data_IF_883096907412
#
_entry.id   IF_883096907412
#
_cell.length_a   1.000
_cell.length_b   1.000
_cell.length_c   1.000
_cell.angle_alpha   90.00
_cell.angle_beta   90.00
_cell.angle_gamma   90.00
#
_symmetry.space_group_name_H-M   'P 1'
#
loop_
_entity.id
_entity.type
_entity.pdbx_description
1 polymer ?
#
# COMPACT_ATOMS: atom_id res chain seq x y z
N UNK A 1 -44.25 12.88 -33.87
CA UNK A 1 -44.42 11.05 -33.47
C UNK A 1 -43.92 11.38 -32.06
N UNK A 2 -45.06 11.79 -31.52
CA UNK A 2 -44.64 11.59 -29.78
C UNK A 2 -44.65 9.62 -29.86
N UNK A 3 -43.62 9.66 -29.04
CA UNK A 3 -43.71 8.39 -28.67
C UNK A 3 -44.42 8.01 -27.17
N UNK A 4 -45.89 7.47 -27.62
CA UNK A 4 -47.03 7.09 -26.01
C UNK A 4 -45.76 6.13 -24.98
N UNK A 5 -46.32 7.03 -23.84
CA UNK A 5 -45.85 6.55 -22.08
C UNK A 5 -46.10 5.38 -21.68
N UNK A 6 -46.14 4.15 -22.89
CA UNK A 6 -46.77 2.91 -22.19
C UNK A 6 -46.15 1.84 -22.16
N UNK A 7 -44.73 1.78 -22.89
CA UNK A 7 -43.99 -0.09 -23.00
C UNK A 7 -42.82 0.03 -21.77
N UNK A 8 -43.62 -0.45 -20.78
CA UNK A 8 -43.06 -0.68 -19.42
C UNK A 8 -42.54 -1.98 -19.78
N UNK A 9 -41.28 -2.50 -20.24
CA UNK A 9 -41.18 -3.89 -20.01
C UNK A 9 -41.23 -4.45 -18.77
N UNK A 10 -41.59 -5.53 -18.10
CA UNK A 10 -41.68 -5.94 -17.14
C UNK A 10 -40.19 -6.54 -15.99
N UNK A 11 -39.82 -5.24 -15.64
CA UNK A 11 -38.55 -5.48 -14.49
C UNK A 11 -38.79 -6.09 -14.01
N UNK A 12 -38.16 -7.37 -13.91
CA UNK A 12 -38.41 -8.51 -13.28
C UNK A 12 -37.22 -8.03 -11.57
N UNK A 13 -37.76 -7.89 -10.65
CA UNK A 13 -37.43 -7.81 -9.25
C UNK A 13 -36.90 -8.83 -8.62
N UNK A 14 -35.84 -9.64 -9.47
CA UNK A 14 -35.16 -10.68 -9.45
C UNK A 14 -33.75 -10.07 -8.45
N UNK A 15 -33.63 -10.48 -8.02
CA UNK A 15 -32.33 -10.10 -6.75
C UNK A 15 -30.82 -11.01 -7.17
N UNK A 16 -31.57 -12.28 -7.79
CA UNK A 16 -30.44 -13.06 -7.79
C UNK A 16 -29.96 -12.96 -9.58
N UNK A 17 -30.60 -12.46 -10.43
CA UNK A 17 -30.40 -11.86 -11.62
C UNK A 17 -29.40 -10.77 -11.45
N UNK A 18 -29.49 -9.32 -10.63
CA UNK A 18 -28.85 -8.38 -10.84
C UNK A 18 -27.47 -9.07 -9.93
N UNK A 19 -27.25 -10.30 -8.69
CA UNK A 19 -26.25 -10.90 -8.22
C UNK A 19 -25.29 -11.49 -9.38
N UNK A 20 -25.97 -11.71 -10.48
CA UNK A 20 -25.36 -12.21 -11.26
C UNK A 20 -24.49 -11.70 -12.53
N UNK A 21 -25.48 -10.93 -12.53
CA UNK A 21 -25.13 -9.19 -13.82
C UNK A 21 -23.71 -8.73 -13.01
N UNK A 22 -24.04 -8.85 -11.91
CA UNK A 22 -22.93 -8.23 -10.84
C UNK A 22 -21.48 -8.86 -10.98
N UNK A 23 -21.72 -10.33 -10.79
CA UNK A 23 -20.75 -11.03 -10.69
C UNK A 23 -20.20 -11.15 -12.50
N UNK A 24 -20.96 -11.64 -12.99
CA UNK A 24 -20.41 -10.87 -14.86
C UNK A 24 -20.02 -9.92 -14.95
N UNK A 25 -20.24 -8.73 -14.40
CA UNK A 25 -19.42 -7.58 -14.64
C UNK A 25 -18.68 -7.53 -13.19
N UNK A 26 -17.99 -8.65 -12.53
CA UNK A 26 -16.98 -8.33 -11.76
C UNK A 26 -15.82 -9.27 -12.08
N UNK A 27 -16.66 -10.62 -12.18
CA UNK A 27 -15.40 -11.97 -12.77
C UNK A 27 -14.61 -11.61 -13.65
N UNK A 28 -13.84 -12.53 -13.32
CA UNK A 28 -12.65 -12.71 -14.37
C UNK A 28 -12.75 -12.78 -15.82
N UNK A 29 -14.02 -13.13 -16.44
CA UNK A 29 -14.34 -13.83 -17.88
C UNK A 29 -13.91 -12.84 -19.01
N UNK A 30 -14.54 -11.46 -18.61
CA UNK A 30 -14.31 -10.18 -19.73
C UNK A 30 -12.57 -10.02 -19.69
N UNK A 31 -12.40 -10.50 -21.05
CA UNK A 31 -11.21 -10.39 -21.69
C UNK A 31 -10.59 -8.89 -21.43
N UNK A 32 -11.29 -8.12 -21.42
CA UNK A 32 -11.03 -6.23 -21.10
C UNK A 32 -10.67 -5.84 -19.68
N UNK A 33 -11.20 -6.89 -19.09
CA UNK A 33 -10.85 -6.31 -17.39
C UNK A 33 -9.42 -6.65 -16.99
N UNK A 34 -8.79 -7.73 -17.65
CA UNK A 34 -7.13 -8.21 -17.26
C UNK A 34 -6.53 -7.12 -17.54
N UNK A 35 -6.45 -6.07 -19.02
CA UNK A 35 -5.51 -5.50 -19.53
C UNK A 35 -5.88 -4.23 -18.37
N UNK A 36 -4.60 -3.59 -18.25
CA UNK A 36 -4.29 -2.59 -16.52
C UNK A 36 -4.71 -1.79 -17.49
N UNK A 37 -5.29 -0.90 -18.46
CA UNK A 37 -5.22 0.38 -19.62
C UNK A 37 -6.81 0.37 -19.63
N UNK A 38 -7.58 -0.63 -19.00
CA UNK A 38 -8.82 -0.76 -18.92
C UNK A 38 -9.69 -0.16 -18.14
N UNK A 39 -8.54 -0.17 -17.05
CA UNK A 39 -9.41 0.10 -15.47
C UNK A 39 -9.37 2.25 -15.96
N UNK A 40 -8.38 2.54 -16.62
CA UNK A 40 -8.17 4.24 -17.04
C UNK A 40 -9.67 4.07 -17.39
N UNK A 41 -10.02 3.70 -18.75
CA UNK A 41 -11.26 3.24 -19.49
C UNK A 41 -12.62 2.98 -18.02
N UNK A 42 -12.59 2.50 -17.57
CA UNK A 42 -13.74 1.83 -16.96
C UNK A 42 -13.48 3.23 -15.70
N UNK A 43 -12.66 3.82 -15.36
CA UNK A 43 -12.67 4.77 -14.44
C UNK A 43 -12.98 6.12 -14.71
N UNK A 44 -12.29 6.65 -15.80
CA UNK A 44 -12.30 8.05 -16.24
C UNK A 44 -13.47 8.13 -17.13
N UNK A 45 -14.27 7.01 -18.00
CA UNK A 45 -15.63 7.16 -18.58
C UNK A 45 -16.16 8.20 -18.10
N UNK A 46 -16.94 8.89 -18.74
CA UNK A 46 -18.05 9.37 -17.87
C UNK A 46 -19.86 8.79 -18.52
N UNK A 47 -19.43 7.79 -19.28
CA UNK A 47 -20.67 7.05 -19.90
C UNK A 47 -19.60 5.61 -20.36
N UNK A 48 -20.37 4.22 -20.16
CA UNK A 48 -19.15 2.78 -20.46
C UNK A 48 -20.62 2.07 -20.93
N UNK A 49 -20.59 1.85 -21.73
CA UNK A 49 -21.59 0.99 -22.25
C UNK A 49 -21.01 -1.16 -22.30
N UNK A 50 -20.76 -1.66 -21.33
CA UNK A 50 -20.05 -2.86 -21.02
C UNK A 50 -20.97 -3.53 -21.81
N UNK A 51 -20.43 -4.15 -22.86
CA UNK A 51 -21.17 -6.07 -23.33
C UNK A 51 -20.32 -7.04 -22.34
N UNK A 52 -21.33 -7.77 -22.02
CA UNK A 52 -20.98 -8.97 -21.29
C UNK A 52 -21.62 -9.97 -21.87
N UNK A 53 -21.11 -11.16 -22.20
CA UNK A 53 -21.51 -12.28 -22.87
C UNK A 53 -23.33 -12.26 -22.84
N UNK A 54 -23.91 -11.89 -22.41
CA UNK A 54 -25.31 -11.79 -21.99
C UNK A 54 -26.18 -10.74 -21.62
N UNK A 55 -25.50 -9.67 -21.78
CA UNK A 55 -26.14 -8.60 -21.18
C UNK A 55 -25.26 -7.04 -21.68
N UNK A 56 -25.91 -5.96 -22.46
CA UNK A 56 -25.80 -4.75 -22.32
C UNK A 56 -25.29 -3.65 -20.70
N UNK A 57 -24.52 -3.66 -19.97
CA UNK A 57 -24.83 -2.80 -18.92
C UNK A 57 -24.49 -0.99 -19.47
N UNK A 58 -25.56 -0.81 -19.10
CA UNK A 58 -25.05 1.19 -18.97
C UNK A 58 -24.65 1.58 -17.55
N UNK A 59 -23.71 2.43 -17.71
CA UNK A 59 -23.15 3.02 -16.75
C UNK A 59 -23.17 4.43 -16.84
N UNK A 60 -23.27 5.34 -16.20
CA UNK A 60 -22.92 6.70 -15.98
C UNK A 60 -22.78 7.97 -15.18
N UNK A 61 -21.69 8.38 -15.43
CA UNK A 61 -20.95 8.97 -13.91
C UNK A 61 -21.66 10.02 -13.14
N UNK A 62 -22.64 10.31 -14.33
CA UNK A 62 -23.52 11.47 -13.76
C UNK A 62 -25.02 11.20 -13.52
N UNK A 63 -25.12 10.14 -13.41
CA UNK A 63 -26.71 10.16 -13.04
C UNK A 63 -26.47 9.15 -11.57
N UNK A 64 -26.54 9.78 -10.45
CA UNK A 64 -27.21 9.45 -9.56
C UNK A 64 -28.04 8.37 -9.78
N UNK A 65 -28.91 8.01 -10.77
CA UNK A 65 -30.14 7.24 -11.01
C UNK A 65 -30.33 5.96 -10.17
N UNK A 66 -31.40 5.45 -9.25
CA UNK A 66 -31.57 4.27 -9.04
C UNK A 66 -32.08 3.47 -9.96
N UNK A 67 -31.38 3.53 -11.34
CA UNK A 67 -31.79 2.70 -12.01
C UNK A 67 -30.64 1.90 -13.07
N UNK A 68 -29.98 1.47 -11.84
CA UNK A 68 -28.89 0.28 -11.97
C UNK A 68 -28.56 -0.21 -11.31
N UNK A 69 -28.96 -2.01 -12.40
CA UNK A 69 -29.10 -3.38 -11.96
C UNK A 69 -27.42 -3.19 -11.52
N UNK A 70 -26.70 -2.40 -11.35
CA UNK A 70 -25.51 -2.69 -10.16
C UNK A 70 -25.34 -1.91 -8.65
N UNK A 71 -25.48 -2.68 -8.32
CA UNK A 71 -24.97 -2.37 -6.62
C UNK A 71 -23.67 -2.66 -6.92
N UNK A 72 -23.25 -1.32 -6.04
CA UNK A 72 -22.17 -0.79 -5.70
C UNK A 72 -21.31 -1.42 -4.23
N UNK A 73 -20.06 -1.96 -4.92
CA UNK A 73 -19.66 -2.74 -3.67
C UNK A 73 -18.70 -1.99 -2.90
N UNK A 74 -18.81 -2.34 -1.52
CA UNK A 74 -17.88 -1.69 -1.01
C UNK A 74 -16.22 -1.48 -1.31
N UNK A 75 -15.88 -2.48 -2.30
CA UNK A 75 -14.68 -2.82 -2.31
C UNK A 75 -13.86 -2.29 -3.91
N UNK A 76 -14.82 -1.55 -4.48
CA UNK A 76 -14.87 -0.86 -6.05
C UNK A 76 -13.86 0.13 -5.90
N UNK A 77 -12.40 0.10 -6.71
CA UNK A 77 -12.24 1.35 -6.84
C UNK A 77 -12.66 2.90 -7.25
N UNK A 78 -12.64 3.68 -6.72
CA UNK A 78 -13.64 4.72 -7.14
C UNK A 78 -12.59 5.60 -7.06
N UNK A 79 -12.63 6.76 -8.51
CA UNK A 79 -12.29 8.34 -8.44
C UNK A 79 -12.67 8.94 -7.48
N UNK A 80 -12.36 9.73 -6.54
CA UNK A 80 -12.51 10.83 -6.06
C UNK A 80 -13.59 11.62 -6.47
N UNK A 81 -14.78 11.84 -6.08
CA UNK A 81 -15.46 13.35 -6.52
C UNK A 81 -15.23 14.64 -6.58
N UNK A 82 -13.99 14.97 -7.61
CA UNK A 82 -13.50 16.26 -7.86
C UNK A 82 -14.49 17.69 -8.10
N UNK A 83 -15.69 17.28 -7.88
CA UNK A 83 -16.97 18.08 -8.47
C UNK A 83 -16.56 19.34 -6.58
N UNK A 84 -16.31 18.88 -5.51
CA UNK A 84 -16.74 19.74 -4.44
C UNK A 84 -15.65 20.58 -4.53
N UNK A 85 -14.36 20.36 -5.19
CA UNK A 85 -13.20 20.85 -5.08
C UNK A 85 -12.87 22.41 -5.39
N UNK A 86 -13.26 22.91 -6.47
CA UNK A 86 -13.50 24.42 -6.61
C UNK A 86 -13.72 25.25 -5.85
N UNK A 87 -14.59 25.11 -5.09
CA UNK A 87 -15.05 25.95 -3.37
C UNK A 87 -14.20 25.71 -1.95
N UNK A 88 -13.81 24.73 -1.64
CA UNK A 88 -13.52 24.58 -0.37
C UNK A 88 -12.10 24.31 -0.35
N UNK A 89 -11.54 24.98 0.53
CA UNK A 89 -10.03 24.85 1.57
C UNK A 89 -9.83 23.51 2.27
N UNK A 90 -10.56 22.43 2.32
CA UNK A 90 -10.20 21.10 3.42
C UNK A 90 -8.99 20.67 3.12
N UNK A 91 -8.25 21.02 2.98
CA UNK A 91 -6.63 20.82 3.56
C UNK A 91 -6.23 20.12 4.61
N UNK A 92 -7.52 19.96 5.58
CA UNK A 92 -7.42 19.67 6.97
C UNK A 92 -8.22 18.80 7.58
N UNK A 93 -9.07 18.01 6.72
CA UNK A 93 -9.96 17.04 7.12
C UNK A 93 -8.99 15.88 7.07
N UNK A 94 -8.97 15.59 7.81
CA UNK A 94 -7.74 13.68 7.91
C UNK A 94 -9.19 12.95 7.58
N UNK A 95 -10.04 12.93 7.68
CA UNK A 95 -11.18 12.32 7.25
C UNK A 95 -11.63 11.87 5.60
N UNK A 96 -11.39 13.09 5.12
CA UNK A 96 -11.23 12.99 4.02
C UNK A 96 -10.07 12.59 3.01
N UNK A 97 -9.62 12.99 3.60
CA UNK A 97 -7.82 12.45 3.58
C UNK A 97 -7.79 10.89 3.61
N UNK A 98 -8.52 10.40 4.72
CA UNK A 98 -8.59 8.77 4.90
C UNK A 98 -9.11 7.98 3.59
N UNK A 99 -10.30 8.63 3.02
CA UNK A 99 -11.18 8.43 2.30
C UNK A 99 -10.43 8.41 0.65
N UNK A 100 -9.53 9.51 0.38
CA UNK A 100 -8.57 9.75 -0.50
C UNK A 100 -7.25 8.28 -0.78
N UNK A 101 -7.03 7.86 0.53
CA UNK A 101 -5.89 7.20 0.73
C UNK A 101 -6.31 5.63 0.66
N UNK A 102 -7.63 5.53 0.99
CA UNK A 102 -8.79 3.71 1.14
C UNK A 102 -8.74 4.15 -0.74
N UNK A 103 -9.36 4.95 -1.45
CA UNK A 103 -9.54 4.72 -2.78
C UNK A 103 -8.25 5.21 -3.48
N UNK A 104 -7.54 5.25 -3.58
CA UNK A 104 -5.84 4.99 -4.27
C UNK A 104 -5.32 3.80 -3.70
N UNK A 105 -5.66 2.89 -3.24
CA UNK A 105 -5.09 1.77 -2.53
C UNK A 105 -5.98 0.64 -3.11
N UNK A 106 -7.23 1.41 -2.79
CA UNK A 106 -8.34 0.10 -3.94
C UNK A 106 -7.77 -0.08 -5.29
N UNK A 107 -7.49 1.17 -5.92
CA UNK A 107 -7.07 1.59 -7.33
C UNK A 107 -5.78 0.71 -7.34
N UNK A 108 -4.59 0.93 -7.08
CA UNK A 108 -3.45 0.33 -6.91
C UNK A 108 -3.80 -1.75 -6.77
N UNK A 109 -4.65 -1.81 -6.09
CA UNK A 109 -4.99 -3.27 -5.67
C UNK A 109 -5.47 -3.35 -6.74
N UNK A 110 -6.77 -3.26 -7.74
CA UNK A 110 -7.48 -3.60 -8.69
C UNK A 110 -5.79 -3.49 -10.18
N UNK A 111 -5.47 -2.44 -10.54
CA UNK A 111 -4.60 -2.30 -11.15
C UNK A 111 -3.28 -3.30 -11.15
N UNK A 112 -3.36 -3.42 -10.46
CA UNK A 112 -1.68 -4.31 -10.21
C UNK A 112 -2.15 -5.79 -10.36
N UNK A 113 -3.23 -6.43 -10.22
CA UNK A 113 -3.64 -7.67 -10.48
C UNK A 113 -4.23 -7.85 -12.32
N UNK A 114 -3.65 -6.61 -13.31
CA UNK A 114 -4.00 -6.72 -14.47
C UNK A 114 -2.83 -6.91 -15.20
N UNK A 115 -3.04 -7.70 -16.71
CA UNK A 115 -2.05 -7.95 -17.44
C UNK A 115 -1.81 -6.26 -18.10
N UNK A 116 -0.49 -6.31 -17.81
CA UNK A 116 0.22 -4.96 -18.69
C UNK A 116 1.36 -5.55 -19.83
N UNK A 117 1.14 -5.66 -21.16
CA UNK A 117 2.30 -6.00 -22.76
C UNK A 117 3.71 -5.69 -22.31
N UNK A 118 4.07 -4.54 -21.38
CA UNK A 118 5.03 -3.85 -21.11
C UNK A 118 5.76 -3.73 -19.39
N UNK A 119 6.09 -4.22 -18.46
CA UNK A 119 6.34 -3.79 -17.36
C UNK A 119 6.50 -2.43 -17.13
N UNK A 120 7.76 -1.53 -18.31
CA UNK A 120 7.94 -0.09 -17.95
C UNK A 120 6.50 1.00 -18.06
N UNK A 121 5.46 0.19 -18.55
CA UNK A 121 4.21 1.08 -18.73
C UNK A 121 3.48 1.04 -17.50
N UNK A 122 3.78 0.86 -16.46
CA UNK A 122 3.19 0.26 -15.06
C UNK A 122 2.98 1.60 -14.66
N UNK A 123 3.31 2.44 -14.48
CA UNK A 123 3.07 3.98 -14.09
C UNK A 123 2.37 4.70 -14.83
N UNK A 124 2.62 4.70 -16.51
CA UNK A 124 2.68 5.20 -17.56
C UNK A 124 0.81 5.19 -17.77
N UNK A 125 0.30 3.77 -17.69
CA UNK A 125 -1.01 3.47 -17.83
C UNK A 125 -1.59 3.50 -16.72
N UNK A 126 -1.12 3.90 -15.72
CA UNK A 126 -1.99 4.58 -14.91
C UNK A 126 -1.76 6.34 -14.61
N UNK A 127 -0.99 6.59 -15.27
CA UNK A 127 -1.16 8.37 -15.19
C UNK A 127 -2.25 9.15 -15.09
N UNK A 128 -3.32 8.34 -15.91
CA UNK A 128 -4.68 9.23 -16.13
C UNK A 128 -5.07 9.31 -14.60
N UNK A 129 -5.11 7.85 -14.00
CA UNK A 129 -5.68 7.80 -12.93
C UNK A 129 -5.62 8.60 -11.68
N UNK A 130 -4.02 8.56 -11.82
CA UNK A 130 -2.94 9.43 -10.73
C UNK A 130 -3.28 11.06 -10.87
N UNK A 131 -3.50 11.74 -12.27
CA UNK A 131 -3.72 12.95 -12.19
C UNK A 131 -5.40 13.02 -11.78
N UNK A 132 -6.34 12.12 -11.87
CA UNK A 132 -7.46 12.72 -11.03
C UNK A 132 -7.08 12.78 -9.53
N UNK A 133 -6.20 11.49 -8.88
CA UNK A 133 -6.12 11.85 -7.28
C UNK A 133 -5.04 13.72 -7.25
N UNK A 134 -3.93 13.28 -7.81
CA UNK A 134 -3.74 14.79 -7.68
C UNK A 134 -4.57 15.97 -7.55
N UNK A 135 -5.54 16.25 -8.68
CA UNK A 135 -6.83 17.42 -8.49
C UNK A 135 -7.17 16.93 -7.57
N UNK A 136 -8.10 15.74 -6.55
CA UNK A 136 -8.61 15.14 -5.53
C UNK A 136 -7.59 16.54 -4.47
N UNK A 137 -6.18 15.82 -4.30
CA UNK A 137 -5.46 15.72 -3.32
C UNK A 137 -5.04 17.59 -3.04
N UNK A 138 -5.38 18.25 -4.32
CA UNK A 138 -4.87 20.12 -4.80
C UNK A 138 -3.54 19.84 -5.40
N UNK A 139 -3.22 21.15 -5.46
CA UNK A 139 -2.24 21.93 -6.17
C UNK A 139 -0.85 21.39 -5.30
N UNK A 140 -0.60 20.94 -4.14
CA UNK A 140 0.54 20.81 -3.47
C UNK A 140 0.61 19.52 -3.81
N UNK A 141 -0.30 18.75 -4.42
CA UNK A 141 0.02 17.16 -4.48
C UNK A 141 0.98 16.98 -5.02
N UNK A 142 1.85 15.51 -4.52
CA UNK A 142 3.79 15.48 -4.87
C UNK A 142 2.99 13.38 -4.95
N UNK A 143 3.72 13.41 -6.30
CA UNK A 143 3.58 12.17 -6.67
C UNK A 143 4.64 11.46 -6.19
N UNK A 144 5.05 9.88 -6.47
CA UNK A 144 6.21 9.70 -5.84
C UNK A 144 6.24 8.09 -6.74
N UNK A 145 6.41 7.82 -7.67
CA UNK A 145 6.46 6.62 -8.43
C UNK A 145 5.35 5.70 -8.36
N UNK A 146 3.82 6.19 -8.17
CA UNK A 146 3.00 5.30 -7.14
C UNK A 146 2.42 5.78 -6.20
N UNK A 147 3.46 6.38 -5.27
CA UNK A 147 2.69 6.78 -3.66
C UNK A 147 2.99 8.47 -3.65
N UNK A 148 2.13 8.03 -2.65
CA UNK A 148 1.81 10.28 -2.33
C UNK A 148 2.56 10.51 -1.17
N UNK A 149 3.56 12.01 -1.34
CA UNK A 149 4.18 12.30 -0.13
C UNK A 149 3.69 12.84 1.07
N UNK A 150 1.99 13.04 1.11
CA UNK A 150 1.30 13.17 2.39
C UNK A 150 1.19 11.82 2.96
N UNK A 151 0.96 10.94 2.49
CA UNK A 151 0.63 9.65 2.86
C UNK A 151 1.89 8.43 2.96
N UNK A 152 2.90 8.93 2.54
CA UNK A 152 4.24 8.16 2.32
C UNK A 152 4.15 7.25 3.10
N UNK A 153 3.97 7.27 4.58
CA UNK A 153 4.44 5.91 5.45
C UNK A 153 3.58 5.15 5.29
N UNK A 154 2.33 5.37 5.31
CA UNK A 154 0.82 4.93 5.05
C UNK A 154 1.21 3.97 3.72
N UNK A 155 1.48 4.32 2.90
CA UNK A 155 1.79 3.62 1.26
C UNK A 155 2.61 3.37 1.06
N UNK A 156 3.75 2.97 1.94
CA UNK A 156 5.09 2.31 1.99
C UNK A 156 4.43 0.75 2.49
N UNK A 157 3.26 0.93 3.03
CA UNK A 157 2.44 -0.28 4.27
C UNK A 157 1.79 -1.15 2.89
N UNK A 158 2.17 -1.08 1.63
CA UNK A 158 1.43 -2.27 0.72
C UNK A 158 2.41 -3.59 1.07
N UNK A 159 1.80 -4.44 0.46
CA UNK A 159 2.22 -5.96 0.76
C UNK A 159 2.07 -6.61 -0.87
N UNK A 160 2.87 -7.58 -1.41
CA UNK A 160 2.61 -8.64 -2.17
C UNK A 160 1.09 -9.44 -1.41
N UNK A 161 0.03 -9.28 -2.50
CA UNK A 161 -1.45 -10.42 -2.58
C UNK A 161 -0.65 -12.06 -2.38
N UNK A 162 -1.23 -12.50 -1.39
CA UNK A 162 -0.63 -13.92 -1.25
C UNK A 162 -1.83 -14.67 -2.16
N UNK A 163 -2.76 -14.50 -2.69
CA UNK A 163 -3.85 -14.92 -3.28
C UNK A 163 -3.69 -15.22 -4.77
N UNK A 164 -2.75 -14.34 -5.20
CA UNK A 164 -2.08 -14.04 -6.60
C UNK A 164 -1.48 -14.59 -6.76
N UNK A 165 -0.65 -15.31 -8.02
CA UNK A 165 0.41 -16.33 -8.51
C UNK A 165 0.63 -15.49 -9.67
N UNK A 166 0.17 -13.99 -9.81
CA UNK A 166 0.46 -13.23 -11.21
C UNK A 166 2.27 -13.59 -11.64
N UNK A 167 2.51 -13.80 -11.84
CA UNK A 167 4.23 -13.34 -12.40
C UNK A 167 3.84 -12.68 -13.87
N UNK A 168 3.48 -11.22 -13.42
CA UNK A 168 4.00 -10.23 -14.67
C UNK A 168 5.54 -9.67 -14.52
N UNK A 169 6.09 -9.36 -15.42
CA UNK A 169 7.39 -8.86 -15.69
C UNK A 169 7.08 -7.44 -14.69
N UNK A 170 8.31 -7.14 -13.97
CA UNK A 170 8.57 -6.13 -12.74
C UNK A 170 9.14 -4.91 -14.01
N UNK A 171 8.62 -3.95 -13.47
CA UNK A 171 9.27 -2.42 -13.80
C UNK A 171 11.13 -2.47 -13.27
N UNK A 172 11.79 -2.22 -13.86
CA UNK A 172 13.16 -2.23 -13.58
C UNK A 172 13.48 -1.04 -13.38
N UNK A 173 12.89 -0.07 -13.73
CA UNK A 173 13.06 1.47 -13.81
C UNK A 173 12.72 1.87 -12.24
N UNK A 174 11.12 0.94 -11.81
CA UNK A 174 10.69 1.71 -10.82
C UNK A 174 11.46 1.27 -9.73
N UNK A 175 11.62 2.36 -8.44
CA UNK A 175 12.22 1.76 -7.20
C UNK A 175 11.74 0.92 -6.77
N UNK A 176 12.67 0.32 -5.23
CA UNK A 176 12.23 -1.03 -4.74
C UNK A 176 11.13 -0.62 -3.90
N UNK A 177 10.74 0.27 -3.32
CA UNK A 177 10.18 1.28 -2.15
C UNK A 177 8.38 0.93 -3.21
N UNK A 178 8.47 1.47 -4.54
CA UNK A 178 7.72 1.44 -4.76
C UNK A 178 6.60 0.09 -5.23
N UNK A 179 5.18 0.35 -5.08
CA UNK A 179 4.33 -1.20 -5.45
C UNK A 179 4.41 -1.06 -7.18
N UNK A 180 5.19 -0.51 -7.80
CA UNK A 180 5.39 -0.25 -9.01
C UNK A 180 6.31 -1.44 -9.77
N UNK A 181 7.76 -1.56 -8.75
CA UNK A 181 8.50 -2.34 -8.54
C UNK A 181 7.97 -4.24 -8.99
N UNK A 182 6.61 -4.50 -8.57
CA UNK A 182 6.63 -5.52 -8.14
C UNK A 182 5.91 -6.01 -9.70
N UNK A 183 5.86 -6.84 -9.82
CA UNK A 183 5.16 -7.97 -11.02
C UNK A 183 4.02 -8.42 -10.57
N UNK A 184 3.86 -9.31 -9.09
CA UNK A 184 2.57 -9.76 -8.40
C UNK A 184 1.78 -8.42 -7.73
N UNK A 185 0.45 -9.27 -7.99
CA UNK A 185 -0.54 -7.97 -7.21
C UNK A 185 -0.29 -7.07 -6.18
N UNK A 186 -0.41 -6.68 -5.26
CA UNK A 186 -0.23 -5.86 -4.36
C UNK A 186 -1.16 -5.43 -3.78
N UNK A 187 -1.56 -5.75 -2.12
CA UNK A 187 -2.88 -4.97 -1.56
C UNK A 187 -2.23 -4.29 0.14
N UNK A 188 -3.09 -3.34 0.41
CA UNK A 188 -2.56 -2.47 1.42
C UNK A 188 -3.83 -3.16 2.83
N UNK A 189 -3.69 -2.61 4.01
CA UNK A 189 -4.40 -3.15 4.91
C UNK A 189 -5.51 -1.72 5.07
N UNK A 190 -6.51 -1.91 4.01
CA UNK A 190 -7.43 -0.88 3.81
C UNK A 190 -8.10 0.11 5.20
N UNK A 191 -8.13 -1.15 6.23
CA UNK A 191 -8.41 -0.68 7.09
C UNK A 191 -7.60 0.10 8.40
N UNK A 192 -6.31 -0.02 7.88
CA UNK A 192 -5.05 0.92 8.86
C UNK A 192 -4.69 2.24 7.63
N UNK A 193 -5.17 2.19 6.50
CA UNK A 193 -4.89 3.49 5.85
C UNK A 193 -5.47 5.10 6.40
N UNK A 194 -5.93 5.40 7.18
CA UNK A 194 -6.31 6.63 7.62
C UNK A 194 -5.38 7.32 8.39
N UNK A 195 -4.86 8.33 7.92
CA UNK A 195 -4.11 8.91 8.62
C UNK A 195 -4.52 9.14 10.40
N UNK A 196 -6.02 9.51 10.69
CA UNK A 196 -6.20 9.15 12.08
C UNK A 196 -6.04 7.65 13.02
N UNK A 197 -5.36 8.28 14.36
CA UNK A 197 -5.35 6.85 14.92
C UNK A 197 -3.99 6.28 14.86
N UNK A 198 -2.64 6.71 14.32
CA UNK A 198 -2.02 6.06 13.77
C UNK A 198 -0.77 6.78 14.83
N UNK A 199 0.34 6.67 15.24
CA UNK A 199 1.31 7.05 15.51
C UNK A 199 2.96 6.38 14.78
N UNK A 200 2.99 7.84 14.27
CA UNK A 200 4.70 7.30 13.13
C UNK A 200 5.68 6.80 14.02
N UNK A 201 6.50 5.15 13.82
CA UNK A 201 7.36 5.51 14.24
C UNK A 201 8.86 5.80 13.32
N UNK A 202 9.00 6.34 12.08
CA UNK A 202 9.77 6.42 11.22
C UNK A 202 9.64 7.88 10.81
N UNK A 203 10.54 8.99 10.73
CA UNK A 203 10.20 10.31 9.63
C UNK A 203 10.82 10.32 8.31
N UNK A 204 10.25 10.61 7.52
CA UNK A 204 10.55 10.47 5.97
C UNK A 204 11.69 12.16 5.98
N UNK A 205 12.90 11.96 6.31
CA UNK A 205 13.78 12.36 5.77
C UNK A 205 14.12 13.25 4.03
N UNK A 206 13.77 12.58 3.53
CA UNK A 206 14.12 12.97 2.07
C UNK A 206 13.44 11.78 1.04
N UNK A 207 12.56 12.21 -0.07
CA UNK A 207 12.33 11.20 -0.99
C UNK A 207 12.28 11.42 -2.44
N UNK A 208 12.89 11.30 -3.14
CA UNK A 208 12.55 11.75 -4.69
C UNK A 208 12.38 10.75 -5.58
N UNK A 209 11.66 11.18 -7.31
CA UNK A 209 12.42 10.78 -8.06
C UNK A 209 12.70 10.88 -9.20
N UNK A 210 13.13 10.74 -10.14
CA UNK A 210 13.73 11.48 -11.32
C UNK A 210 12.73 10.81 -12.79
N UNK A 211 12.37 11.93 -13.44
CA UNK A 211 10.94 10.93 -14.24
C UNK A 211 12.14 11.50 -15.56
N UNK A 212 11.66 10.22 -17.14
CA UNK A 212 11.85 10.05 -17.72
C UNK A 212 11.63 11.27 -18.85
N UNK A 213 10.31 12.07 -18.82
CA UNK A 213 9.79 13.26 -19.42
C UNK A 213 9.12 14.03 -18.06
N UNK A 214 9.59 15.44 -17.81
CA UNK A 214 9.09 16.34 -16.59
C UNK A 214 7.31 16.97 -16.92
N UNK A 215 7.00 16.71 -18.37
CA UNK A 215 5.70 17.20 -19.15
C UNK A 215 5.12 15.76 -18.15
N UNK A 216 5.44 15.03 -18.16
CA UNK A 216 4.69 13.73 -17.92
C UNK A 216 4.29 13.51 -15.99
N UNK A 217 4.57 14.30 -15.27
CA UNK A 217 4.42 14.51 -13.69
C UNK A 217 3.85 12.89 -13.32
N UNK A 218 3.03 11.93 -13.91
CA UNK A 218 2.65 10.57 -13.35
C UNK A 218 3.42 9.43 -14.05
N UNK A 219 3.87 9.56 -14.90
CA UNK A 219 4.87 9.04 -16.05
C UNK A 219 6.15 7.97 -15.58
N UNK A 220 6.28 7.82 -17.09
CA UNK A 220 7.49 6.78 -16.06
C UNK A 220 9.01 7.75 -14.98
N UNK A 221 9.25 6.81 -14.48
CA UNK A 221 10.61 7.75 -13.35
C UNK A 221 12.17 6.55 -14.59
N UNK A 222 12.84 6.74 -14.15
CA UNK A 222 14.48 6.24 -14.28
C UNK A 222 15.15 6.21 -13.07
N UNK A 223 14.80 6.46 -11.85
CA UNK A 223 15.12 6.34 -10.76
C UNK A 223 14.43 7.24 -9.85
N UNK A 224 15.29 6.74 -8.53
CA UNK A 224 14.53 7.10 -7.05
C UNK A 224 15.09 6.64 -6.08
N UNK A 225 14.90 7.83 -4.93
CA UNK A 225 15.57 7.11 -3.45
C UNK A 225 14.37 7.48 -1.92
N UNK A 226 14.48 7.13 -1.41
CA UNK A 226 13.61 7.01 -0.32
C UNK A 226 14.69 7.68 0.68
N UNK A 227 14.81 8.37 1.72
CA UNK A 227 15.47 8.26 3.29
C UNK A 227 14.17 8.52 4.25
N UNK A 228 14.83 7.30 5.54
CA UNK A 228 13.99 7.09 6.61
C UNK A 228 14.81 7.58 7.96
N UNK A 229 14.41 8.67 8.72
CA UNK A 229 14.56 8.15 9.88
C UNK A 229 14.02 7.54 10.64
N UNK A 230 14.74 6.28 11.23
CA UNK A 230 14.03 5.37 11.94
C UNK A 230 14.70 4.33 13.22
N UNK A 231 13.89 3.58 13.74
CA UNK A 231 15.06 2.36 14.87
C UNK A 231 15.15 1.08 13.69
N UNK A 232 16.19 1.04 13.77
CA UNK A 232 16.64 -0.24 12.99
C UNK A 232 16.60 -1.36 13.52
N UNK A 233 15.55 -2.71 13.36
CA UNK A 233 15.45 -3.84 14.30
C UNK A 233 16.32 -5.26 13.37
N UNK A 234 16.90 -5.77 14.30
CA UNK A 234 18.17 -7.17 13.54
C UNK A 234 19.28 -7.10 14.28
N UNK A 235 19.69 -7.85 12.69
CA UNK A 235 19.50 -8.76 11.73
C UNK A 235 18.88 -9.63 12.38
N UNK A 236 17.99 -10.54 11.27
CA UNK A 236 17.20 -11.47 11.06
C UNK A 236 17.04 -12.34 9.91
N UNK A 237 17.18 -13.74 10.21
CA UNK A 237 16.64 -14.57 9.37
C UNK A 237 15.31 -14.78 9.02
N UNK A 238 14.70 -14.78 7.42
CA UNK A 238 13.60 -15.48 7.44
C UNK A 238 12.41 -16.40 7.97
N UNK A 239 13.48 -16.88 7.97
CA UNK A 239 11.96 -18.27 9.12
C UNK A 239 12.23 -17.89 10.60
N UNK A 240 13.05 -17.21 10.74
CA UNK A 240 13.00 -16.55 12.21
C UNK A 240 11.26 -15.28 12.01
N UNK A 241 11.64 -14.93 11.01
CA UNK A 241 10.52 -13.81 10.95
C UNK A 241 9.22 -14.68 10.36
N UNK A 242 9.06 -15.43 9.78
CA UNK A 242 7.33 -15.45 9.74
C UNK A 242 7.39 -16.43 10.67
N UNK A 243 7.99 -16.91 11.75
CA UNK A 243 7.69 -17.41 13.23
C UNK A 243 7.23 -16.49 14.41
N UNK A 244 7.11 -15.21 14.18
CA UNK A 244 6.94 -14.21 14.73
C UNK A 244 6.03 -13.35 14.30
N UNK A 245 5.93 -13.06 12.95
CA UNK A 245 4.95 -12.11 12.43
C UNK A 245 4.54 -12.53 11.42
N UNK A 246 3.16 -11.98 11.00
CA UNK A 246 2.64 -12.16 9.42
C UNK A 246 3.30 -11.48 8.70
N UNK A 247 4.43 -11.93 7.94
CA UNK A 247 5.24 -11.65 7.05
C UNK A 247 5.19 -11.70 5.19
N UNK A 248 5.11 -10.93 4.38
CA UNK A 248 4.80 -11.08 3.24
C UNK A 248 6.35 -10.34 2.24
N UNK A 249 7.05 -11.70 2.26
CA UNK A 249 8.58 -11.32 1.32
C UNK A 249 8.46 -10.84 -0.26
N UNK A 250 8.91 -9.92 -0.82
CA UNK A 250 8.98 -9.65 -2.18
C UNK A 250 9.65 -11.32 -2.46
N UNK A 251 9.19 -11.70 -3.42
CA UNK A 251 9.75 -12.54 -4.60
C UNK A 251 10.81 -11.84 -5.03
N UNK A 252 12.67 -11.67 -5.12
CA UNK A 252 13.17 -11.82 -5.94
C UNK A 252 13.22 -12.55 -6.85
N UNK A 253 13.71 -12.53 -8.27
CA UNK A 253 13.98 -13.65 -9.31
C UNK A 253 14.72 -14.91 -8.58
N UNK A 254 14.25 -16.01 -9.14
CA UNK A 254 14.83 -17.37 -9.10
C UNK A 254 16.27 -17.31 -9.83
N UNK A 255 16.47 -16.24 -10.65
CA UNK A 255 17.51 -16.33 -11.60
C UNK A 255 18.53 -15.44 -10.85
N UNK A 256 18.81 -14.70 -10.41
CA UNK A 256 19.83 -13.86 -9.88
C UNK A 256 20.27 -13.17 -8.10
N UNK A 257 19.43 -13.87 -7.60
CA UNK A 257 20.07 -14.02 -6.41
C UNK A 257 19.94 -15.34 -5.64
N UNK A 258 20.97 -15.76 -5.63
CA UNK A 258 21.08 -16.71 -4.80
C UNK A 258 20.69 -16.43 -3.28
N UNK A 259 20.17 -16.68 -2.52
CA UNK A 259 19.88 -16.96 -1.25
C UNK A 259 20.89 -16.88 -0.69
N UNK A 260 22.23 -16.10 -0.43
CA UNK A 260 23.32 -16.73 0.38
C UNK A 260 22.89 -17.00 1.79
N UNK A 261 23.04 -17.91 2.23
CA UNK A 261 22.55 -17.92 3.47
C UNK A 261 23.12 -17.08 4.69
N UNK A 262 23.89 -15.97 3.81
CA UNK A 262 24.06 -14.72 4.98
C UNK A 262 23.20 -13.51 5.10
N UNK A 263 21.86 -13.33 4.26
CA UNK A 263 21.47 -12.27 3.88
C UNK A 263 20.44 -11.84 5.18
N UNK A 264 21.09 -11.42 6.10
CA UNK A 264 20.18 -10.73 7.37
C UNK A 264 19.64 -9.88 7.06
N UNK A 265 17.94 -10.03 6.75
CA UNK A 265 17.05 -8.97 6.62
C UNK A 265 16.77 -8.02 8.26
N UNK A 266 16.40 -6.80 8.10
CA UNK A 266 16.31 -6.03 8.63
C UNK A 266 14.36 -5.18 9.03
N UNK A 267 14.09 -5.27 9.75
CA UNK A 267 12.75 -4.13 10.04
C UNK A 267 12.69 -2.92 10.39
N UNK A 268 12.00 -2.10 9.76
CA UNK A 268 11.86 -0.97 9.91
C UNK A 268 9.89 -0.85 10.66
N UNK A 269 10.12 -0.37 11.70
CA UNK A 269 8.85 0.10 12.31
C UNK A 269 8.25 1.51 11.24
N UNK A 270 7.28 1.16 10.62
CA UNK A 270 6.81 2.24 10.30
C UNK A 270 6.28 3.35 11.20
N UNK A 271 4.64 2.47 11.57
CA UNK A 271 3.57 3.24 11.89
C UNK A 271 2.87 1.98 13.28
N UNK A 272 2.20 2.44 14.22
CA UNK A 272 1.76 1.83 15.06
C UNK A 272 0.54 2.17 15.28
N UNK A 273 -0.94 1.87 15.42
CA UNK A 273 -2.14 1.89 15.42
C UNK A 273 -2.88 1.02 16.74
N UNK A 274 -3.63 1.73 17.23
CA UNK A 274 -4.07 1.06 18.47
C UNK A 274 -6.13 0.72 17.73
N UNK A 275 -6.37 -0.18 17.51
CA UNK A 275 -7.89 -0.69 17.26
C UNK A 275 -9.12 -0.94 18.64
N UNK A 276 -10.01 -0.29 18.44
CA UNK A 276 -11.46 -0.24 19.17
C UNK A 276 -11.06 -1.69 20.16
N UNK A 277 -10.79 -2.75 19.44
CA UNK A 277 -11.04 -3.96 20.09
C UNK A 277 -9.73 -4.71 20.59
N UNK A 278 -8.81 -3.75 21.45
CA UNK A 278 -7.45 -4.13 22.18
C UNK A 278 -6.40 -4.63 20.94
N UNK A 279 -6.73 -4.37 20.18
CA UNK A 279 -5.93 -5.59 18.75
C UNK A 279 -4.84 -3.94 18.48
N UNK A 280 -3.90 -3.92 19.04
CA UNK A 280 -2.62 -2.99 18.23
C UNK A 280 -2.22 -3.86 17.12
N UNK A 281 -1.69 -2.87 16.35
CA UNK A 281 -0.72 -3.49 15.11
C UNK A 281 0.35 -1.95 14.67
N UNK A 282 1.43 -2.92 14.60
CA UNK A 282 2.78 -2.00 14.09
C UNK A 282 3.12 -3.24 12.46
N UNK A 283 3.11 -2.11 12.11
CA UNK A 283 3.31 -2.05 10.31
C UNK A 283 4.75 -1.79 9.99
N UNK A 284 5.47 -3.25 9.75
CA UNK A 284 6.87 -2.68 9.31
C UNK A 284 7.17 -3.12 7.64
N UNK A 285 8.11 -2.31 7.62
CA UNK A 285 8.85 -2.39 6.16
C UNK A 285 10.52 -3.75 7.05
N UNK A 286 10.43 -4.68 5.80
CA UNK A 286 11.44 -5.81 5.49
C UNK A 286 12.51 -5.41 4.64
N UNK A 287 13.66 -5.23 5.35
CA UNK A 287 14.88 -4.49 4.33
C UNK A 287 16.04 -5.39 4.40
N UNK A 288 16.80 -5.46 3.47
CA UNK A 288 17.93 -6.32 3.42
C UNK A 288 19.12 -5.02 2.97
N UNK A 289 20.23 -5.10 3.67
CA UNK A 289 21.19 -4.33 3.18
C UNK A 289 21.95 -4.68 2.08
N UNK A 290 22.37 -3.46 1.36
CA UNK A 290 23.20 -3.86 0.40
C UNK A 290 24.76 -2.86 0.55
N UNK A 291 25.59 -3.35 0.02
CA UNK A 291 27.14 -2.90 0.03
C UNK A 291 27.38 -1.48 0.54
N UNK A 292 28.02 -1.18 1.37
CA UNK A 292 28.87 -0.07 1.56
C UNK A 292 29.70 0.36 1.02
N UNK A 293 29.07 1.59 -0.19
CA UNK A 293 29.36 2.03 -1.50
C UNK A 293 28.59 3.28 -1.16
N UNK A 294 29.22 4.41 -0.60
CA UNK A 294 29.72 5.92 -1.15
C UNK A 294 29.97 6.82 0.14
N UNK A 295 31.14 7.45 0.00
CA UNK A 295 32.02 8.09 0.65
C UNK A 295 31.05 9.72 0.20
N UNK A 296 29.87 9.87 0.48
CA UNK A 296 28.86 10.89 0.36
C UNK A 296 28.55 11.40 1.79
N UNK A 297 28.79 11.88 2.85
CA UNK A 297 28.08 12.07 3.82
C UNK A 297 26.56 12.59 4.08
N UNK A 298 25.25 11.72 4.20
CA UNK A 298 23.99 12.78 5.00
C UNK A 298 24.48 13.80 5.11
N UNK A 299 23.52 14.77 5.55
CA UNK A 299 23.97 16.12 5.87
C UNK A 299 24.23 15.93 7.56
N UNK A 300 25.19 16.27 8.01
CA UNK A 300 25.31 16.67 8.95
C UNK A 300 25.64 15.94 10.64
N UNK A 301 26.30 14.65 9.56
CA UNK A 301 27.33 14.19 10.91
C UNK A 301 28.79 13.48 10.19
N UNK A 302 29.92 13.69 10.97
CA UNK A 302 31.07 13.28 10.04
C UNK A 302 31.26 11.93 10.41
N UNK A 303 30.72 10.93 11.02
CA UNK A 303 31.11 9.37 10.68
C UNK A 303 30.29 8.56 9.84
N UNK A 304 29.05 8.75 9.58
CA UNK A 304 28.48 7.33 9.37
C UNK A 304 28.71 6.86 7.81
N UNK A 305 29.04 5.98 7.27
CA UNK A 305 28.86 5.05 6.57
C UNK A 305 27.22 4.57 6.28
N UNK A 306 26.98 5.52 4.74
CA UNK A 306 25.43 5.56 4.40
C UNK A 306 25.33 3.80 3.92
N UNK A 307 24.37 3.00 4.41
CA UNK A 307 23.94 2.01 4.18
C UNK A 307 22.93 2.19 3.51
N UNK A 308 23.03 1.51 2.10
CA UNK A 308 22.00 1.36 1.27
C UNK A 308 21.28 0.00 1.64
N UNK A 309 19.89 0.42 1.46
CA UNK A 309 18.69 -0.42 1.67
C UNK A 309 18.18 -1.20 0.51
N UNK A 310 17.56 -1.87 0.00
CA UNK A 310 16.65 -2.23 -0.92
C UNK A 310 15.53 -2.98 -0.14
N UNK A 311 14.23 -2.62 -0.45
CA UNK A 311 12.89 -3.30 0.25
C UNK A 311 13.07 -4.96 0.12
N UNK A 312 12.51 -5.92 0.46
CA UNK A 312 12.34 -7.24 0.74
C UNK A 312 11.01 -7.63 1.40
N UNK A 313 10.18 -6.76 1.92
CA UNK A 313 9.11 -7.17 2.07
C UNK A 313 8.36 -6.19 2.69
N UNK A 314 6.92 -7.26 3.44
CA UNK A 314 6.56 -5.92 4.65
C UNK A 314 6.48 -7.06 5.74
N UNK A 315 6.42 -6.79 6.87
CA UNK A 315 5.74 -7.89 8.17
C UNK A 315 4.58 -6.63 9.27
N UNK A 316 3.84 -7.48 9.33
CA UNK A 316 2.70 -7.19 10.12
C UNK A 316 2.67 -7.68 11.72
N UNK A 317 3.10 -7.07 12.97
CA UNK A 317 2.77 -7.43 14.63
C UNK A 317 1.46 -7.45 15.02
N UNK A 318 0.67 -8.40 15.76
CA UNK A 318 -0.53 -7.92 16.24
C UNK A 318 -0.99 -9.21 17.37
N UNK A 319 -1.69 -8.55 18.05
CA UNK A 319 -2.01 -9.17 19.69
C UNK A 319 -2.76 -9.93 19.75
N UNK A 320 -2.81 -11.25 18.25
CA UNK A 320 -3.36 -12.71 19.26
C UNK A 320 -2.57 -13.52 18.83
N UNK A 321 -1.59 -13.48 17.92
CA UNK A 321 -0.59 -14.30 17.30
C UNK A 321 0.61 -15.21 19.15
N UNK A 322 -0.33 -17.04 18.80
CA UNK A 322 0.61 -17.02 19.58
C UNK A 322 2.35 -17.62 19.36
N UNK A 323 2.76 -16.98 19.50
CA UNK A 323 4.63 -16.81 19.33
C UNK A 323 5.87 -16.23 19.17
N UNK A 324 5.37 -14.99 18.97
CA UNK A 324 6.14 -13.75 18.95
C UNK A 324 7.18 -13.67 19.83
N UNK A 325 8.06 -13.48 19.34
CA UNK A 325 10.02 -13.75 19.93
C UNK A 325 9.65 -12.69 21.10
N UNK A 326 9.25 -13.12 22.45
CA UNK A 326 9.26 -12.02 23.62
C UNK A 326 10.47 -10.94 23.71
N UNK A 327 11.56 -11.35 23.36
CA UNK A 327 12.48 -10.33 23.12
C UNK A 327 12.26 -8.84 22.18
N UNK A 328 11.59 -9.30 20.53
CA UNK A 328 11.58 -8.41 19.74
C UNK A 328 10.38 -7.98 19.99
N UNK A 329 9.03 -8.51 20.89
CA UNK A 329 8.25 -7.85 21.13
C UNK A 329 8.73 -6.38 21.97
N UNK A 330 9.27 -6.53 23.58
CA UNK A 330 9.66 -5.88 24.22
C UNK A 330 10.44 -4.65 23.49
N UNK A 331 10.89 -4.92 22.59
CA UNK A 331 11.36 -3.70 21.80
C UNK A 331 11.03 -3.28 21.07
N UNK A 332 9.51 -3.69 20.69
CA UNK A 332 8.58 -2.71 20.16
C UNK A 332 8.04 -2.14 20.71
N UNK A 333 7.45 -2.59 22.09
CA UNK A 333 6.55 -1.77 23.08
C UNK A 333 7.45 -0.80 23.55
N UNK A 334 8.72 -0.86 23.77
CA UNK A 334 9.55 0.31 23.88
C UNK A 334 9.85 1.42 22.66
N UNK A 335 9.28 1.43 21.47
CA UNK A 335 9.13 2.42 20.72
C UNK A 335 7.96 2.69 20.60
N UNK A 336 6.78 2.53 21.44
CA UNK A 336 5.78 3.52 21.61
C UNK A 336 5.87 4.57 22.27
N UNK A 337 5.44 5.47 21.68
CA UNK A 337 5.78 7.12 21.77
C UNK A 337 4.73 7.08 23.49
N UNK A 338 3.79 6.37 24.01
CA UNK A 338 3.02 7.01 24.98
C UNK A 338 3.16 5.75 26.08
N UNK A 339 3.21 6.33 27.64
CA UNK A 339 3.52 5.45 28.60
C UNK A 339 1.79 4.25 28.73
N UNK A 340 0.73 4.66 28.32
CA UNK A 340 -0.38 4.25 28.34
C UNK A 340 -0.33 3.03 26.88
N UNK A 341 0.54 3.42 26.01
CA UNK A 341 0.56 2.33 24.90
C UNK A 341 1.46 1.51 25.36
N UNK A 342 2.24 1.81 26.00
CA UNK A 342 3.59 0.64 26.16
C UNK A 342 2.99 -0.19 27.54
N UNK A 343 2.56 0.49 28.62
CA UNK A 343 1.31 -0.50 29.83
C UNK A 343 0.17 -1.14 28.88
N UNK A 344 -0.02 -0.74 28.27
CA UNK A 344 -1.31 -1.78 27.71
C UNK A 344 -0.50 -2.77 26.77
N UNK A 345 0.32 -2.36 26.14
CA UNK A 345 1.15 -3.29 24.95
C UNK A 345 1.48 -4.60 26.23
N UNK A 346 2.29 -4.01 27.47
CA UNK A 346 2.64 -4.96 28.20
C UNK A 346 1.64 -5.53 28.76
N UNK A 347 1.02 -4.84 29.27
CA UNK A 347 -0.34 -5.59 30.15
C UNK A 347 -0.96 -7.42 29.65
N UNK A 348 -1.38 -7.06 28.42
CA UNK A 348 -1.30 -8.09 27.53
C UNK A 348 -0.57 -9.23 27.60
N UNK A 349 0.88 -8.96 27.90
CA UNK A 349 1.99 -10.07 27.94
C UNK A 349 3.00 -10.02 29.22
N UNK A 350 2.76 -9.32 30.59
CA UNK A 350 3.21 -9.57 31.68
C UNK A 350 3.17 -10.91 31.73
N UNK A 351 2.21 -11.63 32.03
CA UNK A 351 2.66 -13.56 32.22
C UNK A 351 3.86 -13.64 31.92
N UNK A 352 3.91 -13.46 30.67
CA UNK A 352 4.95 -14.54 29.93
C UNK A 352 6.61 -13.26 30.04
N UNK A 353 6.20 -12.32 30.08
CA UNK A 353 7.91 -11.25 30.58
C UNK A 353 8.49 -11.66 31.24
N UNK A 354 7.43 -11.96 32.66
CA UNK A 354 8.20 -12.10 34.16
C UNK A 354 8.56 -13.43 34.09
N UNK A 355 8.16 -14.51 33.29
CA UNK A 355 9.03 -15.98 33.25
C UNK A 355 10.58 -15.75 32.22
N UNK A 356 10.71 -15.33 31.95
CA UNK A 356 11.90 -14.79 30.77
C UNK A 356 13.01 -13.80 32.13
N UNK A 357 12.27 -12.58 32.92
CA UNK A 357 13.36 -12.12 33.83
C UNK A 357 13.54 -12.89 34.78
N UNK A 358 12.88 -13.85 35.07
CA UNK A 358 13.55 -15.14 36.23
C UNK A 358 14.63 -16.11 35.80
N UNK A 359 15.11 -15.65 34.38
CA UNK A 359 16.13 -16.57 33.58
C UNK A 359 17.59 -15.39 33.38
N UNK A 360 17.53 -14.59 34.08
CA UNK A 360 18.82 -13.78 34.03
C UNK A 360 19.35 -13.23 32.61
N UNK A 361 18.95 -12.30 31.86
CA UNK A 361 19.68 -11.48 31.13
C UNK A 361 19.55 -9.82 30.91
N UNK A 362 20.36 -9.30 31.49
CA UNK A 362 20.44 -7.88 31.39
C UNK A 362 20.45 -7.78 29.83
N UNK A 363 19.55 -6.49 29.66
CA UNK A 363 19.42 -6.36 28.35
C UNK A 363 18.96 -5.01 27.90
N UNK A 364 20.92 -4.01 28.02
CA UNK A 364 20.99 -2.56 27.83
C UNK A 364 20.38 -2.76 25.90
N UNK A 365 19.47 -2.00 25.72
CA UNK A 365 18.88 -1.83 24.58
C UNK A 365 18.53 -0.25 24.58
N UNK A 366 19.62 0.59 23.85
CA UNK A 366 19.73 1.96 23.33
C UNK A 366 19.73 1.37 21.93
N UNK A 367 18.59 1.96 21.04
CA UNK A 367 18.67 2.35 20.11
C UNK A 367 18.93 3.30 19.18
N UNK A 368 19.85 4.36 18.49
CA UNK A 368 20.33 5.54 18.03
C UNK A 368 18.70 5.10 16.90
N UNK A 369 18.06 6.33 16.50
CA UNK A 369 17.47 6.24 14.84
C UNK A 369 18.48 6.45 14.03
N UNK A 370 18.65 5.73 13.01
CA UNK A 370 19.47 5.32 12.24
C UNK A 370 19.16 6.29 10.93
N UNK A 371 19.91 6.59 10.02
CA UNK A 371 19.46 7.23 8.41
C UNK A 371 19.42 5.93 7.50
N UNK A 372 18.53 5.36 6.82
CA UNK A 372 18.29 4.04 5.95
C UNK A 372 17.82 4.77 4.63
N UNK A 373 19.04 4.77 3.57
CA UNK A 373 18.48 5.12 1.89
C UNK A 373 18.18 3.91 1.46
N UNK A 374 16.53 3.85 1.25
CA UNK A 374 16.33 2.43 0.10
C UNK A 374 16.28 3.74 -1.60
N UNK A 375 16.74 2.24 -2.14
CA UNK A 375 17.02 2.87 -3.57
C UNK A 375 15.96 2.39 -4.77
#
# INVERSE_FOLDING_TARGET
MELSSQDTYPISHDRHHAEEIRDAYHGTGSHTRRRAWCLQEKLMSTRVLPFISDVIVFRCRTTRSRHHYYRKSLTDPEIPDVSFHLQRSFKHDSYYMAQINVAWARVVRDYSRRSLSYAEDKLVACAGVAELFARALGLQAEYLAGLWRDSLLFDLCWYRDPDTNTCSMRDPHAPSWSWASQGNAVRFNCCLLSIEGHTLLSEVVECATTLEDHLLPFGRVTAGHLILRTPLLGPYDPDHLRSISRVFLDEHDKGDIQMNESTSMWIVPLLYRHELHCVWVVQCLVVRSYAEQSDTPLVGSASDRTRIYQRAGFCEFGGSQKGGHRKFFALLVRLLPSPAARDFAACRTIDLLLDSLKNGVDVYWNFPHVLIKLV
#
